data_IF_159352755587
#
_entry.id   IF_159352755587
#
_cell.length_a   1.000
_cell.length_b   1.000
_cell.length_c   1.000
_cell.angle_alpha   90.00
_cell.angle_beta   90.00
_cell.angle_gamma   90.00
#
_symmetry.space_group_name_H-M   'P 1'
#
loop_
_entity.id
_entity.type
_entity.pdbx_description
1 polymer ?
#
# COMPACT_ATOMS: atom_id res chain seq x y z
N UNK A 1 -22.62 27.52 9.88
CA UNK A 1 -22.24 26.47 10.08
C UNK A 1 -21.78 25.04 9.16
N UNK A 2 -20.81 24.50 9.01
CA UNK A 2 -20.11 23.74 8.09
C UNK A 2 -21.20 22.43 7.97
N UNK A 3 -22.46 22.28 7.74
CA UNK A 3 -22.34 20.86 7.07
C UNK A 3 -21.73 20.22 6.96
N UNK A 4 -21.99 19.31 7.73
CA UNK A 4 -21.05 17.74 7.90
C UNK A 4 -21.44 16.92 7.00
N UNK A 5 -20.28 16.90 5.45
CA UNK A 5 -20.83 15.70 4.78
C UNK A 5 -20.60 14.57 5.56
N UNK A 6 -21.96 13.29 5.29
CA UNK A 6 -21.61 12.25 6.01
C UNK A 6 -20.33 11.37 4.98
N UNK A 7 -19.76 10.96 5.69
CA UNK A 7 -18.19 10.07 5.39
C UNK A 7 -19.46 9.04 4.65
N UNK A 8 -19.21 9.06 3.43
CA UNK A 8 -19.59 7.87 2.32
C UNK A 8 -19.72 6.46 3.27
N UNK A 9 -20.32 5.73 3.46
CA UNK A 9 -20.91 4.27 4.23
C UNK A 9 -19.63 3.67 3.68
N UNK A 10 -18.42 3.34 3.73
CA UNK A 10 -17.92 2.32 3.88
C UNK A 10 -19.23 0.64 4.27
N UNK A 11 -19.60 0.42 3.08
CA UNK A 11 -20.46 -0.75 3.19
C UNK A 11 -20.03 -1.78 3.25
N UNK A 12 -19.97 -2.21 4.83
CA UNK A 12 -19.22 -3.56 5.26
C UNK A 12 -19.36 -4.83 4.59
N UNK A 13 -18.02 -4.84 4.10
CA UNK A 13 -18.06 -6.17 3.29
C UNK A 13 -19.12 -7.52 3.56
N UNK A 14 -19.91 -7.94 3.42
CA UNK A 14 -20.71 -9.18 4.16
C UNK A 14 -19.32 -9.88 4.23
N UNK A 15 -18.87 -10.58 5.57
CA UNK A 15 -18.00 -11.41 6.01
C UNK A 15 -18.42 -12.90 5.72
N UNK A 16 -17.94 -14.03 5.27
CA UNK A 16 -18.45 -15.40 4.81
C UNK A 16 -19.06 -15.36 6.22
N UNK A 17 -19.96 -16.27 6.73
CA UNK A 17 -20.59 -17.18 8.14
C UNK A 17 -19.65 -18.18 7.86
N UNK A 18 -18.64 -17.88 9.14
CA UNK A 18 -18.08 -19.22 9.60
C UNK A 18 -18.62 -20.25 10.73
N UNK A 19 -18.72 -21.59 10.15
CA UNK A 19 -19.69 -22.52 11.36
C UNK A 19 -19.53 -22.16 12.38
N UNK A 20 -20.45 -22.61 13.34
CA UNK A 20 -20.30 -22.60 14.89
C UNK A 20 -19.01 -23.89 14.91
N UNK A 21 -18.96 -24.75 14.68
CA UNK A 21 -18.26 -25.98 14.92
C UNK A 21 -16.68 -25.56 14.71
N UNK A 22 -16.31 -24.99 14.26
CA UNK A 22 -14.86 -24.11 13.46
C UNK A 22 -14.52 -23.39 14.95
N UNK A 23 -15.86 -22.44 15.46
CA UNK A 23 -15.47 -21.49 16.63
C UNK A 23 -15.42 -22.38 18.03
N UNK A 24 -15.95 -23.21 18.31
CA UNK A 24 -16.25 -24.41 19.57
C UNK A 24 -14.57 -25.10 19.38
N UNK A 25 -13.87 -25.51 18.50
CA UNK A 25 -12.86 -25.84 18.03
C UNK A 25 -11.70 -25.06 18.52
N UNK A 26 -11.67 -23.98 18.36
CA UNK A 26 -10.36 -22.70 18.80
C UNK A 26 -10.73 -22.31 20.07
N UNK A 27 -11.89 -22.16 20.22
CA UNK A 27 -12.62 -21.23 21.78
C UNK A 27 -12.45 -22.62 23.12
N UNK A 28 -11.64 -22.81 23.40
CA UNK A 28 -11.83 -23.77 24.51
C UNK A 28 -11.83 -23.18 25.84
N UNK A 29 -12.64 -22.20 25.97
CA UNK A 29 -12.46 -21.10 27.35
C UNK A 29 -12.53 -19.96 26.54
N UNK A 30 -12.48 -19.19 28.38
CA UNK A 30 -12.20 -17.79 28.10
C UNK A 30 -10.83 -17.38 27.50
N UNK A 31 -11.12 -16.82 26.52
CA UNK A 31 -10.24 -16.07 26.02
C UNK A 31 -9.00 -14.90 26.43
N UNK A 32 -8.05 -14.83 26.43
CA UNK A 32 -7.90 -13.15 26.47
C UNK A 32 -7.79 -12.43 25.27
N UNK A 33 -7.44 -11.50 25.04
CA UNK A 33 -7.27 -10.81 24.22
C UNK A 33 -6.01 -10.97 22.69
N UNK A 34 -4.77 -11.69 24.04
CA UNK A 34 -3.42 -12.02 22.89
C UNK A 34 -3.97 -13.43 22.50
N UNK A 35 -4.77 -13.82 23.04
CA UNK A 35 -5.01 -15.76 22.87
C UNK A 35 -5.88 -15.47 21.55
N UNK A 36 -6.99 -14.42 21.48
CA UNK A 36 -8.07 -14.66 20.59
C UNK A 36 -6.90 -14.14 19.07
N UNK A 37 -5.93 -12.91 19.07
CA UNK A 37 -5.03 -12.58 18.18
C UNK A 37 -3.94 -14.03 17.63
N UNK A 38 -3.15 -14.63 18.62
CA UNK A 38 -2.45 -15.69 18.59
C UNK A 38 -3.83 -16.83 17.27
N UNK A 39 -4.46 -16.99 17.74
CA UNK A 39 -5.83 -17.99 17.48
C UNK A 39 -6.13 -17.35 15.81
N UNK A 40 -6.08 -16.20 15.66
CA UNK A 40 -6.56 -15.58 14.53
C UNK A 40 -5.09 -15.97 13.38
N UNK A 41 -4.30 -15.09 13.79
CA UNK A 41 -2.52 -15.52 13.08
C UNK A 41 -2.41 -17.14 12.98
N UNK A 42 -2.73 -17.89 13.78
CA UNK A 42 -2.71 -19.50 13.59
C UNK A 42 -3.60 -20.00 12.58
N UNK A 43 -4.87 -19.27 12.51
CA UNK A 43 -6.04 -19.75 11.12
C UNK A 43 -5.44 -18.99 9.79
N UNK A 44 -5.16 -17.35 9.85
CA UNK A 44 -4.36 -17.26 8.86
C UNK A 44 -3.13 -17.94 8.14
N UNK A 45 -2.29 -18.21 9.08
CA UNK A 45 -1.18 -18.72 8.45
C UNK A 45 -1.96 -20.25 7.94
N UNK A 46 -2.59 -21.05 8.25
CA UNK A 46 -3.19 -22.30 8.02
C UNK A 46 -3.97 -22.25 6.63
N UNK A 47 -4.60 -20.94 6.48
CA UNK A 47 -5.42 -20.65 5.28
C UNK A 47 -4.74 -19.92 4.11
N UNK A 48 -3.18 -19.36 4.39
CA UNK A 48 -2.77 -19.39 3.48
C UNK A 48 -1.38 -20.20 2.89
N UNK A 49 -1.48 -20.86 3.76
CA UNK A 49 -0.40 -21.72 3.32
C UNK A 49 -1.51 -22.84 2.38
N UNK A 50 -2.52 -23.41 2.65
CA UNK A 50 -3.59 -24.30 1.76
C UNK A 50 -3.89 -23.64 0.98
N UNK A 51 -3.98 -22.35 0.10
CA UNK A 51 -4.24 -21.93 -0.95
C UNK A 51 -2.99 -21.62 -1.81
N UNK A 52 -1.85 -21.14 -0.66
CA UNK A 52 -0.45 -21.76 -2.13
C UNK A 52 -0.35 -23.11 -2.32
N UNK A 53 -0.47 -24.33 -1.48
CA UNK A 53 -1.24 -25.34 -1.81
C UNK A 53 -1.52 -25.79 -3.18
N UNK A 54 -2.61 -24.66 -3.38
CA UNK A 54 -3.67 -25.17 -4.34
C UNK A 54 -2.97 -24.36 -5.41
N UNK A 55 -2.40 -23.16 -4.74
CA UNK A 55 -1.76 -22.83 -6.32
C UNK A 55 -0.89 -23.42 -7.03
N UNK A 56 0.38 -24.18 -6.19
CA UNK A 56 1.21 -24.96 -6.75
C UNK A 56 0.43 -26.03 -7.51
N UNK A 57 -0.82 -26.63 -6.81
CA UNK A 57 -1.26 -27.64 -7.11
C UNK A 57 -1.75 -27.29 -8.86
N UNK A 58 -2.45 -25.84 -9.01
CA UNK A 58 -2.98 -25.66 -10.58
C UNK A 58 -1.98 -25.62 -11.14
N UNK A 59 -0.66 -25.00 -11.28
CA UNK A 59 0.38 -24.88 -11.52
C UNK A 59 0.92 -25.97 -11.99
N UNK A 60 1.11 -27.30 -11.41
CA UNK A 60 1.55 -28.83 -11.57
C UNK A 60 0.55 -29.30 -12.34
N UNK A 61 -0.82 -29.25 -12.66
CA UNK A 61 -1.98 -30.08 -13.17
C UNK A 61 -1.91 -31.24 -12.34
N UNK A 62 -1.79 -31.31 -10.71
CA UNK A 62 -2.67 -32.38 -9.42
C UNK A 62 -2.04 -31.88 -8.46
N UNK A 63 -3.37 -31.96 -7.63
CA UNK A 63 -3.37 -32.06 -6.38
C UNK A 63 -2.19 -32.85 -5.47
N UNK A 64 -2.33 -32.43 -4.41
CA UNK A 64 -1.03 -32.87 -3.40
C UNK A 64 -1.85 -34.38 -2.97
N UNK A 65 -0.66 -35.30 -2.84
CA UNK A 65 -1.13 -36.62 -2.81
C UNK A 65 -1.53 -36.88 -4.17
N UNK A 66 -2.00 -37.10 -4.89
CA UNK A 66 -2.60 -37.70 -5.83
C UNK A 66 -1.21 -37.90 -6.96
N UNK A 67 -1.36 -39.31 -7.42
CA UNK A 67 -0.39 -40.06 -8.66
C UNK A 67 0.29 -39.01 -9.83
N UNK A 68 1.51 -38.67 -10.00
CA UNK A 68 2.09 -38.11 -10.81
C UNK A 68 1.56 -38.36 -12.21
N UNK A 69 0.90 -37.39 -13.33
CA UNK A 69 0.91 -37.27 -14.40
C UNK A 69 1.97 -38.14 -15.57
N UNK A 70 1.90 -38.70 -16.04
CA UNK A 70 3.67 -39.15 -16.77
C UNK A 70 3.59 -37.94 -17.89
N UNK A 71 2.59 -37.06 -17.72
CA UNK A 71 3.35 -36.28 -19.03
C UNK A 71 4.21 -35.07 -18.25
N UNK A 72 3.78 -34.75 -17.20
CA UNK A 72 4.39 -33.81 -16.28
C UNK A 72 6.12 -34.07 -15.80
N UNK A 73 6.65 -33.20 -16.35
CA UNK A 73 8.49 -33.34 -16.19
C UNK A 73 8.39 -32.71 -14.43
N UNK A 74 7.86 -32.22 -13.96
CA UNK A 74 7.77 -30.93 -12.88
C UNK A 74 7.03 -31.96 -11.85
N UNK A 75 7.50 -31.51 -10.11
CA UNK A 75 7.68 -31.91 -9.17
C UNK A 75 7.33 -31.34 -8.09
N UNK A 76 6.44 -31.72 -6.79
CA UNK A 76 6.77 -30.79 -5.70
C UNK A 76 7.85 -31.14 -5.10
N UNK A 77 8.93 -30.03 -4.42
CA UNK A 77 9.99 -30.31 -3.89
C UNK A 77 10.20 -29.68 -2.41
N UNK A 78 8.95 -29.81 -1.87
CA UNK A 78 8.99 -29.87 -0.03
C UNK A 78 8.47 -28.71 -0.13
N UNK A 79 8.79 -27.70 1.21
CA UNK A 79 8.64 -26.14 1.67
C UNK A 79 9.82 -25.23 2.01
N UNK A 80 9.56 -24.04 1.47
CA UNK A 80 10.87 -23.32 1.87
C UNK A 80 10.26 -22.12 2.87
N UNK A 81 10.73 -21.84 4.01
CA UNK A 81 10.23 -20.93 4.58
C UNK A 81 10.27 -19.27 4.50
N UNK A 82 8.86 -18.63 4.70
CA UNK A 82 9.17 -17.13 4.98
C UNK A 82 8.68 -16.73 5.58
N UNK A 83 8.84 -15.64 6.08
CA UNK A 83 8.55 -14.56 6.91
C UNK A 83 7.89 -13.70 6.27
N UNK A 84 6.42 -13.54 6.14
CA UNK A 84 5.74 -12.14 5.41
C UNK A 84 5.16 -11.64 6.65
N UNK A 85 5.44 -10.09 6.87
CA UNK A 85 4.80 -9.08 7.78
C UNK A 85 3.50 -8.97 7.10
N UNK A 86 2.38 -8.94 8.07
CA UNK A 86 0.72 -8.72 7.94
C UNK A 86 0.56 -7.68 8.97
N UNK A 87 -0.94 -7.88 8.83
CA UNK A 87 -1.09 -6.55 9.59
C UNK A 87 -1.27 -6.90 11.41
N UNK A 88 -1.45 -7.89 11.58
CA UNK A 88 -1.39 -8.53 13.09
C UNK A 88 -0.04 -9.10 13.75
N UNK A 89 1.41 -8.31 12.85
CA UNK A 89 3.04 -8.86 12.85
C UNK A 89 3.52 -9.86 11.57
N UNK A 90 4.12 -10.26 12.13
CA UNK A 90 5.31 -10.82 11.09
C UNK A 90 4.37 -12.82 11.17
N UNK A 91 4.30 -13.21 10.12
CA UNK A 91 3.65 -14.67 10.19
C UNK A 91 5.26 -15.40 9.43
N UNK A 92 5.22 -16.51 9.94
CA UNK A 92 6.45 -17.24 9.09
C UNK A 92 5.26 -18.49 8.55
N UNK A 93 5.76 -18.43 6.99
CA UNK A 93 4.89 -19.48 6.42
C UNK A 93 5.53 -20.57 5.56
N UNK A 94 4.96 -21.60 5.49
CA UNK A 94 6.13 -22.50 4.18
C UNK A 94 4.95 -22.57 2.96
N UNK A 95 5.60 -22.17 2.14
CA UNK A 95 5.77 -21.91 1.01
C UNK A 95 5.90 -23.43 0.32
N UNK A 96 5.31 -23.30 -0.29
CA UNK A 96 5.94 -25.11 -1.15
C UNK A 96 6.22 -24.32 -2.72
N UNK A 97 6.98 -25.64 -2.61
CA UNK A 97 8.15 -25.05 -3.99
C UNK A 97 8.26 -26.52 -4.93
N UNK A 98 8.18 -26.38 -6.26
CA UNK A 98 8.31 -27.28 -7.49
C UNK A 98 10.00 -27.56 -7.28
N UNK A 99 10.36 -28.77 -8.33
CA UNK A 99 12.09 -29.18 -8.33
C UNK A 99 12.45 -28.41 -9.39
N UNK A 100 12.12 -27.85 -10.21
CA UNK A 100 12.19 -26.64 -11.52
C UNK A 100 12.75 -25.18 -11.29
N UNK A 101 11.48 -24.96 -10.54
CA UNK A 101 11.75 -23.67 -9.75
C UNK A 101 10.62 -22.28 -10.32
N UNK A 102 9.82 -23.07 -11.82
CA UNK A 102 9.38 -22.29 -12.09
C UNK A 102 7.71 -21.72 -11.74
N UNK A 103 7.67 -22.84 -10.37
CA UNK A 103 6.88 -21.61 -9.97
C UNK A 103 6.54 -20.30 -9.53
N UNK A 104 5.87 -19.91 -9.68
CA UNK A 104 5.63 -18.65 -8.97
C UNK A 104 4.45 -17.87 -8.86
N UNK A 105 3.98 -17.93 -7.23
CA UNK A 105 3.22 -18.09 -6.39
C UNK A 105 2.01 -16.53 -6.69
N UNK A 106 0.85 -16.55 -6.75
CA UNK A 106 0.54 -15.15 -7.45
C UNK A 106 -0.42 -14.76 -5.85
N UNK A 107 -0.75 -15.53 -4.93
CA UNK A 107 -0.72 -14.80 -3.61
C UNK A 107 -0.10 -14.14 -2.84
N UNK A 108 1.50 -14.65 -3.10
CA UNK A 108 2.28 -14.25 -2.45
C UNK A 108 3.71 -14.12 -3.31
N UNK A 109 4.26 -13.31 -4.07
CA UNK A 109 5.33 -12.98 -4.87
C UNK A 109 6.75 -13.86 -4.45
N UNK A 110 7.53 -14.16 -5.51
CA UNK A 110 9.02 -14.67 -4.84
C UNK A 110 9.43 -12.94 -4.54
N UNK A 111 10.13 -13.44 -3.86
CA UNK A 111 11.20 -12.07 -2.83
C UNK A 111 9.94 -11.08 -1.64
N UNK A 112 8.72 -11.42 -2.43
CA UNK A 112 8.12 -10.15 -1.56
C UNK A 112 7.78 -10.70 -0.15
N UNK A 113 7.90 -10.08 0.90
CA UNK A 113 7.74 -10.17 2.12
C UNK A 113 6.46 -9.80 3.18
N UNK A 114 5.32 -9.16 2.07
CA UNK A 114 4.17 -8.07 2.35
C UNK A 114 3.07 -8.64 1.82
N UNK A 115 2.25 -8.35 3.12
CA UNK A 115 1.05 -8.45 2.21
C UNK A 115 0.37 -7.01 2.02
N UNK A 116 -0.67 -7.03 0.86
CA UNK A 116 -0.68 -5.53 0.04
C UNK A 116 -1.40 -4.32 1.09
N UNK A 117 -1.41 -4.21 2.38
CA UNK A 117 -2.38 -3.34 3.26
C UNK A 117 -1.48 -2.57 3.83
N UNK A 118 -0.15 -3.14 4.01
CA UNK A 118 0.86 -2.10 5.11
C UNK A 118 0.92 -0.75 4.25
N UNK A 119 1.34 -1.04 2.99
CA UNK A 119 1.40 0.23 2.54
C UNK A 119 0.64 1.45 2.32
N UNK A 120 -0.13 1.46 1.83
CA UNK A 120 -1.37 2.32 2.41
C UNK A 120 -1.17 3.05 3.44
N UNK A 121 -1.51 2.41 4.80
CA UNK A 121 -0.88 2.57 5.88
C UNK A 121 0.26 3.93 5.89
N UNK A 122 1.69 3.30 5.51
CA UNK A 122 2.48 4.17 5.48
C UNK A 122 2.45 5.48 4.58
N UNK A 123 1.66 5.32 3.47
CA UNK A 123 1.07 6.18 2.40
C UNK A 123 0.34 7.39 3.45
N UNK A 124 -1.06 6.92 4.13
CA UNK A 124 -1.64 7.60 4.90
C UNK A 124 -1.39 8.50 6.24
N UNK A 125 -0.28 7.54 7.05
CA UNK A 125 0.90 8.21 8.09
C UNK A 125 1.87 9.38 7.44
N UNK A 126 2.33 9.00 5.98
CA UNK A 126 3.45 10.20 5.50
C UNK A 126 2.29 11.44 4.77
N UNK A 127 1.07 11.06 4.45
CA UNK A 127 -0.38 12.22 4.48
C UNK A 127 -0.44 12.99 5.41
N UNK A 128 -0.36 12.44 6.38
CA UNK A 128 -0.87 13.52 7.64
C UNK A 128 0.22 13.79 8.19
N UNK A 129 1.49 14.45 7.15
CA UNK A 129 2.64 14.62 7.73
C UNK A 129 3.32 14.46 9.35
N UNK A 130 3.69 12.90 9.42
CA UNK A 130 4.45 12.28 10.58
C UNK A 130 5.76 12.29 10.05
N UNK A 131 6.26 12.21 10.51
CA UNK A 131 7.91 11.84 9.87
C UNK A 131 8.46 10.69 10.05
N UNK A 132 9.16 10.35 9.10
CA UNK A 132 9.89 9.39 8.89
C UNK A 132 9.76 8.00 9.76
N UNK A 133 10.63 8.68 11.07
CA UNK A 133 11.30 8.33 12.27
C UNK A 133 9.86 8.03 13.66
N UNK A 134 8.54 9.31 13.03
CA UNK A 134 7.75 9.03 13.75
C UNK A 134 6.51 7.61 13.17
N UNK A 135 6.78 7.35 11.61
CA UNK A 135 6.11 6.31 11.45
C UNK A 135 6.72 5.14 11.31
N UNK A 136 8.11 5.00 11.72
CA UNK A 136 8.73 3.28 12.24
C UNK A 136 8.63 3.80 13.80
N UNK A 137 8.52 4.40 15.05
CA UNK A 137 7.94 4.56 15.96
C UNK A 137 6.83 3.86 16.36
N UNK A 138 5.79 4.27 15.53
CA UNK A 138 4.55 4.13 15.46
C UNK A 138 4.27 2.65 15.08
N UNK A 139 5.01 1.71 13.99
CA UNK A 139 5.09 0.40 13.26
C UNK A 139 5.72 -0.54 14.03
N UNK A 140 6.65 -0.08 15.01
CA UNK A 140 7.43 -1.02 15.64
C UNK A 140 6.14 -1.03 16.89
N UNK A 141 5.92 -0.18 17.79
CA UNK A 141 4.78 0.00 18.64
C UNK A 141 3.45 -0.85 18.76
N UNK A 142 2.64 -0.65 17.53
CA UNK A 142 2.10 -1.10 16.88
C UNK A 142 1.65 -2.71 16.42
N UNK A 143 2.71 -2.65 15.61
CA UNK A 143 2.73 -3.84 14.87
C UNK A 143 4.06 -4.87 15.17
N UNK A 144 4.73 -4.45 15.99
CA UNK A 144 6.00 -5.29 16.37
C UNK A 144 6.53 -5.34 15.64
N UNK A 145 6.80 -4.60 14.30
CA UNK A 145 7.66 -4.89 13.07
C UNK A 145 8.79 -3.61 13.28
N UNK A 146 10.34 -3.80 13.09
CA UNK A 146 11.23 -3.10 12.74
C UNK A 146 11.35 -2.72 11.26
N UNK A 147 11.15 -1.79 10.71
CA UNK A 147 11.06 -1.32 9.26
C UNK A 147 12.32 0.03 9.55
N UNK A 148 13.02 -0.16 8.16
CA UNK A 148 14.26 0.68 7.59
C UNK A 148 13.74 1.84 7.07
N UNK A 149 14.49 3.34 7.48
CA UNK A 149 14.53 4.57 7.10
C UNK A 149 14.23 4.39 5.49
N UNK A 150 15.12 3.89 4.50
CA UNK A 150 14.90 3.18 3.07
C UNK A 150 13.55 2.76 2.55
N UNK A 151 13.14 1.62 3.63
CA UNK A 151 11.94 1.34 2.82
C UNK A 151 10.79 2.11 3.05
N UNK A 152 10.76 3.25 3.86
CA UNK A 152 9.80 4.09 4.17
C UNK A 152 9.78 4.77 3.19
N UNK A 153 10.91 5.36 2.65
CA UNK A 153 11.10 6.32 1.74
C UNK A 153 11.08 5.43 0.15
N UNK A 154 11.10 3.91 -0.18
CA UNK A 154 10.99 3.24 -1.22
C UNK A 154 9.46 3.34 -1.29
N UNK A 155 8.58 3.03 -0.42
CA UNK A 155 6.97 3.20 -0.49
C UNK A 155 6.54 4.26 -1.02
N UNK A 156 7.12 6.12 -0.72
CA UNK A 156 6.37 6.77 -1.01
C UNK A 156 6.90 6.59 -2.31
N UNK A 157 8.19 6.28 -2.69
CA UNK A 157 8.73 6.73 -3.91
C UNK A 157 7.70 5.87 -5.19
N UNK A 158 7.36 5.23 -4.60
CA UNK A 158 5.73 4.27 -5.30
C UNK A 158 5.15 4.95 -5.90
N UNK A 159 4.45 6.12 -5.14
CA UNK A 159 3.75 6.72 -5.17
C UNK A 159 3.61 8.44 -6.26
N UNK A 160 4.83 8.30 -6.51
CA UNK A 160 5.46 9.53 -7.46
C UNK A 160 5.21 9.19 -8.74
N UNK A 161 4.76 8.11 -9.18
CA UNK A 161 4.38 7.66 -10.60
C UNK A 161 2.72 8.13 -10.72
N UNK A 162 1.95 8.09 -9.57
CA UNK A 162 0.60 8.11 -9.49
C UNK A 162 0.32 9.84 -9.32
N UNK A 163 1.17 10.58 -8.73
CA UNK A 163 1.53 11.58 -8.20
C UNK A 163 1.51 12.27 -9.68
N UNK A 164 2.44 11.63 -10.63
CA UNK A 164 2.69 12.49 -12.03
C UNK A 164 1.41 12.04 -13.08
N UNK A 165 0.75 10.83 -13.02
CA UNK A 165 -0.38 10.60 -13.55
C UNK A 165 -1.62 11.98 -12.88
N UNK A 166 -1.76 12.02 -12.05
CA UNK A 166 -2.33 13.21 -11.38
C UNK A 166 -2.35 14.41 -11.99
N UNK A 167 -0.90 14.88 -11.99
CA UNK A 167 -0.66 16.33 -12.27
C UNK A 167 -1.20 16.09 -14.21
N UNK A 168 -0.82 14.96 -14.59
CA UNK A 168 -1.38 15.03 -16.33
C UNK A 168 -2.48 14.73 -16.39
N UNK A 169 -3.31 14.49 -15.62
CA UNK A 169 -4.89 14.21 -15.81
C UNK A 169 -5.35 15.49 -16.74
N UNK A 170 -6.06 14.87 -17.55
CA UNK A 170 -7.13 15.49 -18.46
C UNK A 170 -8.13 16.50 -17.68
N UNK A 171 -8.30 17.72 -17.83
CA UNK A 171 -9.11 18.92 -16.74
C UNK A 171 -10.67 18.45 -17.51
N UNK A 172 -11.28 19.50 -16.28
CA UNK A 172 -12.60 19.52 -17.38
C UNK A 172 -12.77 20.95 -17.99
N UNK A 173 -13.75 20.86 -19.64
CA UNK A 173 -13.57 21.87 -20.18
C UNK A 173 -14.12 23.22 -19.73
N UNK A 174 -14.31 23.53 -18.57
CA UNK A 174 -14.73 24.93 -17.69
C UNK A 174 -15.02 24.57 -16.30
N UNK A 175 -14.25 25.25 -15.51
CA UNK A 175 -14.05 25.84 -13.89
C UNK A 175 -14.38 27.63 -14.07
N UNK A 176 -16.01 27.83 -13.72
CA UNK A 176 -16.59 28.85 -13.11
C UNK A 176 -15.29 30.12 -12.60
N UNK A 177 -14.70 29.04 -11.55
CA UNK A 177 -14.02 30.02 -10.75
C UNK A 177 -12.39 29.24 -10.36
N UNK A 178 -11.55 30.20 -10.33
CA UNK A 178 -10.68 29.49 -10.16
C UNK A 178 -9.33 30.83 -9.44
N UNK A 179 -9.04 30.07 -7.93
CA UNK A 179 -8.20 30.30 -7.36
C UNK A 179 -6.95 30.33 -7.12
N UNK A 180 -6.06 31.48 -7.68
CA UNK A 180 -4.54 30.78 -7.28
C UNK A 180 -4.01 31.50 -5.73
N UNK A 181 -2.87 30.25 -5.00
CA UNK A 181 -2.83 30.65 -3.82
C UNK A 181 -1.18 30.37 -3.88
N UNK A 182 -0.02 30.91 -2.80
CA UNK A 182 0.77 30.64 -2.75
C UNK A 182 1.67 30.25 -1.67
N UNK A 183 2.14 29.54 -1.19
CA UNK A 183 2.29 29.00 0.41
C UNK A 183 3.83 28.97 -0.22
N UNK A 184 4.76 29.80 0.73
CA UNK A 184 5.89 29.99 1.09
C UNK A 184 6.73 28.93 2.04
N UNK A 185 7.84 28.14 1.65
CA UNK A 185 8.47 26.79 2.40
C UNK A 185 9.80 26.93 2.37
N UNK A 186 10.25 26.84 3.10
CA UNK A 186 11.81 26.25 3.41
C UNK A 186 12.25 25.60 3.08
N UNK A 187 12.64 25.28 1.77
CA UNK A 187 13.56 23.56 1.35
C UNK A 187 15.04 24.18 1.15
N UNK A 188 15.07 22.91 1.18
CA UNK A 188 16.88 22.65 1.26
C UNK A 188 17.17 22.16 -0.68
N UNK A 189 17.65 22.95 -0.98
CA UNK A 189 18.43 23.07 -2.28
C UNK A 189 19.75 22.88 -2.95
N UNK A 190 20.28 21.43 -3.01
CA UNK A 190 21.85 22.01 -3.77
C UNK A 190 22.66 21.97 -2.25
N UNK A 191 22.31 21.80 -1.13
CA UNK A 191 22.84 22.14 0.33
C UNK A 191 22.61 23.35 0.82
N UNK A 192 21.55 23.94 0.04
CA UNK A 192 21.04 25.59 0.74
C UNK A 192 19.95 25.58 1.19
N UNK A 193 19.71 26.09 2.31
CA UNK A 193 17.83 26.38 2.42
C UNK A 193 17.27 27.44 1.85
N UNK A 194 16.68 27.20 0.90
CA UNK A 194 16.15 28.66 -0.15
C UNK A 194 14.26 28.66 0.59
N UNK A 195 14.08 29.68 0.15
CA UNK A 195 12.42 30.01 0.53
C UNK A 195 11.98 30.08 -0.95
N UNK A 196 10.92 28.59 -1.15
CA UNK A 196 10.27 28.53 -2.71
C UNK A 196 9.04 28.83 -1.94
N UNK A 197 8.39 29.37 -3.61
CA UNK A 197 6.88 29.45 -3.41
C UNK A 197 6.63 28.22 -3.90
N UNK A 198 5.25 27.82 -3.22
CA UNK A 198 4.30 26.52 -3.75
C UNK A 198 2.96 26.97 -3.85
N UNK A 199 2.95 27.24 -5.84
CA UNK A 199 1.61 27.55 -6.02
C UNK A 199 0.64 26.81 -6.31
N UNK A 200 -0.74 26.87 -5.55
CA UNK A 200 -1.83 26.27 -5.46
C UNK A 200 -3.12 26.61 -6.63
N UNK A 201 -3.36 26.16 -7.64
CA UNK A 201 -4.40 26.44 -8.47
C UNK A 201 -6.17 25.43 -8.04
N UNK A 202 -6.74 25.88 -7.61
CA UNK A 202 -8.30 25.47 -7.18
C UNK A 202 -9.26 25.81 -8.27
N UNK A 203 -9.85 25.21 -8.84
CA UNK A 203 -10.88 25.35 -9.51
C UNK A 203 -11.77 24.83 -9.12
N UNK A 204 -13.45 25.61 -9.28
CA UNK A 204 -14.46 25.37 -8.68
C UNK A 204 -15.48 24.71 -10.11
N UNK A 205 -16.17 24.20 -9.74
CA UNK A 205 -16.84 23.36 -10.80
C UNK A 205 -18.31 23.45 -10.94
N UNK A 206 -18.93 24.05 -12.26
CA UNK A 206 -20.37 24.07 -12.25
C UNK A 206 -21.41 24.03 -10.84
N UNK A 207 -21.47 22.59 -10.55
CA UNK A 207 -22.16 22.02 -9.55
C UNK A 207 -21.57 22.61 -7.89
N UNK A 208 -20.42 23.35 -7.92
CA UNK A 208 -19.57 24.04 -6.55
C UNK A 208 -18.79 23.27 -6.17
N UNK A 209 -18.54 22.06 -6.61
CA UNK A 209 -17.31 21.45 -6.00
C UNK A 209 -16.17 21.84 -6.13
N UNK A 210 -15.05 21.32 -5.05
CA UNK A 210 -13.78 22.20 -5.50
C UNK A 210 -12.70 21.27 -6.02
N UNK A 211 -11.87 21.49 -6.62
CA UNK A 211 -11.07 20.56 -7.56
C UNK A 211 -9.71 20.97 -7.52
N UNK A 212 -8.47 20.26 -7.36
CA UNK A 212 -7.30 20.86 -6.93
C UNK A 212 -6.54 20.56 -8.72
N UNK A 213 -6.47 21.75 -9.30
CA UNK A 213 -6.18 22.34 -10.82
C UNK A 213 -4.54 21.30 -10.69
N UNK A 214 -3.66 21.81 -9.97
CA UNK A 214 -2.43 21.68 -10.03
C UNK A 214 -1.84 22.11 -8.53
N UNK A 215 -0.15 22.26 -8.42
CA UNK A 215 0.41 22.64 -7.51
C UNK A 215 2.30 22.26 -8.54
N UNK A 216 2.47 23.60 -7.94
CA UNK A 216 3.88 23.77 -8.85
C UNK A 216 4.94 24.55 -7.81
N UNK A 217 5.86 24.16 -8.13
CA UNK A 217 6.97 24.58 -6.94
C UNK A 217 7.92 25.16 -7.79
N UNK A 218 8.13 26.83 -7.19
CA UNK A 218 9.02 27.73 -7.93
C UNK A 218 10.68 28.31 -7.24
N UNK A 219 11.68 28.21 -7.83
CA UNK A 219 12.50 28.92 -7.29
C UNK A 219 13.17 30.10 -6.78
N UNK A 220 12.29 30.90 -7.81
CA UNK A 220 12.81 32.25 -7.93
C UNK A 220 11.10 33.32 -8.61
N UNK A 221 10.49 34.56 -8.25
CA UNK A 221 9.87 35.27 -8.90
C UNK A 221 10.19 35.72 -9.90
N UNK A 222 9.49 34.83 -11.27
CA UNK A 222 10.05 34.94 -12.58
C UNK A 222 8.58 35.69 -13.32
N UNK A 223 8.16 36.80 -14.08
CA UNK A 223 7.02 36.79 -14.62
C UNK A 223 6.68 36.28 -15.74
N UNK A 224 7.55 35.28 -16.44
CA UNK A 224 7.44 34.57 -17.65
C UNK A 224 6.83 33.05 -18.11
N UNK A 225 5.74 33.13 -17.02
CA UNK A 225 5.99 31.50 -16.70
C UNK A 225 3.84 31.45 -16.78
N UNK A 226 3.27 32.33 -16.37
CA UNK A 226 1.63 32.29 -16.79
C UNK A 226 1.30 32.26 -17.90
N UNK A 227 2.18 32.30 -19.16
CA UNK A 227 2.12 32.33 -20.29
C UNK A 227 2.23 30.89 -20.85
N UNK A 228 3.21 30.47 -20.71
CA UNK A 228 3.58 29.34 -21.39
C UNK A 228 3.64 27.65 -20.63
N UNK A 229 2.62 27.06 -21.24
CA UNK A 229 2.43 25.47 -20.91
C UNK A 229 3.37 24.86 -20.93
N UNK A 230 3.99 24.28 -19.54
CA UNK A 230 4.54 22.71 -19.31
C UNK A 230 5.67 22.67 -19.85
N UNK A 231 6.58 23.07 -19.27
CA UNK A 231 7.89 22.12 -19.46
C UNK A 231 9.02 22.39 -17.60
N UNK A 232 9.11 20.76 -17.37
CA UNK A 232 9.66 19.89 -16.38
C UNK A 232 10.80 20.82 -15.76
N UNK A 233 11.23 20.33 -15.18
CA UNK A 233 11.21 18.85 -14.52
C UNK A 233 10.80 18.61 -12.30
N UNK A 234 9.88 17.93 -12.03
CA UNK A 234 10.44 17.55 -10.39
C UNK A 234 11.22 16.16 -11.01
N UNK A 235 12.50 16.45 -10.81
CA UNK A 235 13.67 15.47 -10.69
C UNK A 235 14.68 15.78 -10.35
N UNK A 236 14.64 15.97 -8.88
CA UNK A 236 16.11 16.12 -8.00
C UNK A 236 15.68 16.47 -6.18
N UNK A 237 15.46 15.04 -6.10
CA UNK A 237 16.03 14.93 -4.80
C UNK A 237 16.79 13.71 -5.04
N UNK A 238 18.67 13.76 -4.56
CA UNK A 238 19.28 13.01 -3.58
C UNK A 238 19.49 13.78 -2.86
#
# INVERSE_FOLDING_TARGET
MPTKKKSANATARELPSIPQELIEQFVKGPMSAEAIQDASMAFKKALIERALGAELGHHLGYPQGAERPKESTNQRNGKSSKTVLTDDGPLRLDIPRDRDGSFAPILIPKHERRFTGFDDKIIAMYARGMTVREIRAFLSEQYGTDVSHDFISSVTDAVMEEVGAWQQRPLEPMYPVIFFDALRVKIRDEGLVCNKAIYLALGVLPDGTRDILGIWIESTEGANRAACGCKSPILAIA
#
